data_IF_693837301604
#
_entry.id   IF_693837301604
#
_cell.length_a   1.000
_cell.length_b   1.000
_cell.length_c   1.000
_cell.angle_alpha   90.00
_cell.angle_beta   90.00
_cell.angle_gamma   90.00
#
_symmetry.space_group_name_H-M   'P 1'
#
loop_
_entity.id
_entity.type
_entity.pdbx_description
1 polymer ?
#
# COMPACT_ATOMS: atom_id res chain seq x y z
N UNK A 1 -11.35 35.97 -4.68
CA UNK A 1 -10.52 35.80 -5.07
C UNK A 1 -10.02 35.50 -6.53
N UNK A 2 -11.16 35.29 -7.41
CA UNK A 2 -11.04 35.64 -8.59
C UNK A 2 -10.60 36.95 -9.49
N UNK A 3 -10.92 37.49 -8.98
CA UNK A 3 -10.66 39.41 -9.04
C UNK A 3 -9.11 39.80 -8.82
N UNK A 4 -9.03 38.63 -7.52
CA UNK A 4 -7.25 39.35 -7.03
C UNK A 4 -6.42 38.82 -8.23
N UNK A 5 -6.69 37.40 -8.54
CA UNK A 5 -5.67 36.50 -9.86
C UNK A 5 -6.05 37.43 -11.18
N UNK A 6 -7.34 37.89 -11.18
CA UNK A 6 -7.78 38.59 -12.33
C UNK A 6 -6.73 39.96 -12.67
N UNK A 7 -6.50 40.86 -11.64
CA UNK A 7 -5.91 41.91 -11.43
C UNK A 7 -4.35 41.91 -11.54
N UNK A 8 -3.62 40.73 -10.56
CA UNK A 8 -2.26 40.01 -10.83
C UNK A 8 -1.81 39.27 -12.11
N UNK A 9 -2.59 39.13 -12.60
CA UNK A 9 -2.46 38.93 -14.11
C UNK A 9 -2.35 40.17 -15.38
N UNK A 10 -2.74 41.27 -15.13
CA UNK A 10 -2.30 42.57 -15.59
C UNK A 10 -0.95 42.93 -15.46
N UNK A 11 -0.13 43.12 -14.12
CA UNK A 11 0.68 43.69 -13.36
C UNK A 11 1.85 42.52 -13.71
N UNK A 12 3.36 42.67 -14.19
CA UNK A 12 4.33 42.31 -14.27
C UNK A 12 4.86 41.56 -13.31
N UNK A 13 4.10 41.63 -11.69
CA UNK A 13 4.31 41.00 -10.55
C UNK A 13 3.65 39.95 -10.16
N UNK A 14 4.14 38.95 -9.90
CA UNK A 14 3.69 37.86 -9.76
C UNK A 14 2.89 37.79 -8.16
N UNK A 15 1.81 37.40 -8.41
CA UNK A 15 0.64 37.28 -6.86
C UNK A 15 1.29 36.89 -5.72
N UNK A 16 1.93 37.90 -4.68
CA UNK A 16 2.26 37.77 -3.56
C UNK A 16 1.04 37.72 -2.51
N UNK A 17 1.64 36.95 -1.47
CA UNK A 17 1.04 36.67 0.18
C UNK A 17 0.17 37.98 0.60
N UNK A 18 1.30 39.16 0.38
CA UNK A 18 0.80 40.34 0.70
C UNK A 18 -0.30 40.87 -0.04
N UNK A 19 -0.02 41.00 -0.89
CA UNK A 19 -1.03 41.58 -2.21
C UNK A 19 -2.40 41.13 -2.06
N UNK A 20 -2.43 39.49 -1.83
CA UNK A 20 -3.65 38.91 -1.94
C UNK A 20 -4.07 39.37 0.02
N UNK A 21 -3.62 39.48 1.29
CA UNK A 21 -4.07 40.38 2.73
C UNK A 21 -4.66 41.54 1.71
N UNK A 22 -4.03 42.90 1.17
CA UNK A 22 -4.63 43.62 0.70
C UNK A 22 -5.94 43.66 0.37
N UNK A 23 -5.78 43.11 -0.74
CA UNK A 23 -7.27 43.00 -1.51
C UNK A 23 -8.17 42.16 -0.19
N UNK A 24 -8.09 40.99 0.44
CA UNK A 24 -8.95 40.86 1.30
C UNK A 24 -9.37 42.04 2.59
N UNK A 25 -8.42 42.92 2.76
CA UNK A 25 -8.15 43.64 3.99
C UNK A 25 -9.48 45.21 3.68
N UNK A 26 -9.11 44.89 2.45
CA UNK A 26 -10.28 45.93 1.40
C UNK A 26 -11.63 45.56 1.47
N UNK A 27 -11.68 44.46 0.98
CA UNK A 27 -13.21 43.92 0.54
C UNK A 27 -14.03 43.33 2.07
N UNK A 28 -12.85 42.83 3.17
CA UNK A 28 -13.72 42.20 3.88
C UNK A 28 -13.61 43.16 5.33
N UNK A 29 -12.70 44.56 5.36
CA UNK A 29 -13.15 44.96 6.63
C UNK A 29 -12.31 44.16 7.87
N UNK A 30 -12.91 44.47 9.10
CA UNK A 30 -12.50 44.43 10.52
C UNK A 30 -12.33 42.96 10.36
N UNK A 31 -13.51 42.26 10.13
CA UNK A 31 -14.03 41.15 10.75
C UNK A 31 -12.95 39.57 9.60
N UNK A 32 -12.48 40.24 8.39
CA UNK A 32 -11.82 39.75 7.11
C UNK A 32 -10.14 39.95 7.92
N UNK A 33 -9.67 41.05 8.33
CA UNK A 33 -8.69 41.39 8.77
C UNK A 33 -7.94 40.32 10.45
N UNK A 34 -9.47 40.41 10.88
CA UNK A 34 -9.41 39.45 12.64
C UNK A 34 -8.89 38.32 12.33
N UNK A 35 -10.12 37.04 10.81
CA UNK A 35 -9.52 35.77 10.46
C UNK A 35 -7.92 35.97 10.57
N UNK A 36 -7.24 37.09 9.19
CA UNK A 36 -6.52 36.82 9.02
C UNK A 36 -5.02 36.61 9.89
N UNK A 37 -5.50 37.81 10.93
CA UNK A 37 -4.46 38.28 11.62
C UNK A 37 -4.47 36.90 12.81
N UNK A 38 -5.56 35.98 12.83
CA UNK A 38 -5.39 34.92 13.90
C UNK A 38 -5.19 33.81 13.30
N UNK A 39 -5.26 33.38 11.84
CA UNK A 39 -5.87 32.43 11.43
C UNK A 39 -4.35 31.92 9.98
N UNK A 40 -3.82 33.12 9.73
CA UNK A 40 -2.20 33.16 9.09
C UNK A 40 -1.09 33.89 9.32
N UNK A 41 -1.14 34.37 10.76
CA UNK A 41 -0.18 35.15 11.22
C UNK A 41 0.13 34.75 12.35
N UNK A 42 -0.60 33.71 13.13
CA UNK A 42 -0.19 32.66 14.35
C UNK A 42 -0.23 31.54 13.59
N UNK A 43 0.76 30.44 14.15
CA UNK A 43 0.60 29.37 14.48
C UNK A 43 -0.64 28.61 14.46
N UNK A 44 -1.38 27.81 13.86
CA UNK A 44 -3.00 26.98 14.47
C UNK A 44 -2.37 26.11 15.29
N UNK A 45 -2.96 25.95 16.54
CA UNK A 45 -3.04 25.10 17.36
C UNK A 45 -4.64 24.79 17.12
N UNK A 46 -5.30 25.10 16.31
CA UNK A 46 -7.19 24.84 16.44
C UNK A 46 -7.49 23.49 15.94
N UNK A 47 -7.84 22.81 16.71
CA UNK A 47 -8.31 21.35 16.52
C UNK A 47 -10.05 21.31 17.28
N UNK A 48 -11.08 20.76 16.68
CA UNK A 48 -12.06 20.85 17.03
C UNK A 48 -12.49 19.48 16.91
N UNK A 49 -13.55 19.18 17.94
CA UNK A 49 -13.87 17.41 18.38
C UNK A 49 -15.39 17.50 18.26
N UNK A 50 -16.06 16.63 17.80
CA UNK A 50 -17.43 16.76 17.81
C UNK A 50 -17.75 15.30 18.73
N UNK A 51 -18.77 14.80 19.14
CA UNK A 51 -18.85 13.73 19.96
C UNK A 51 -20.45 13.09 19.31
N UNK A 52 -20.32 11.84 19.53
CA UNK A 52 -21.60 10.92 19.15
C UNK A 52 -23.02 12.18 19.45
N UNK A 53 -24.30 12.33 18.50
CA UNK A 53 -25.48 12.57 18.53
C UNK A 53 -26.24 11.86 19.63
N UNK A 54 -26.22 12.37 20.93
CA UNK A 54 -27.19 11.93 22.01
C UNK A 54 -28.74 12.51 22.06
N UNK A 55 -30.10 11.60 22.29
CA UNK A 55 -31.09 12.04 22.83
C UNK A 55 -31.68 12.49 24.10
N UNK A 56 -31.46 13.92 24.42
CA UNK A 56 -31.81 14.44 25.70
C UNK A 56 -32.46 15.60 25.95
N UNK A 57 -33.77 15.32 26.90
CA UNK A 57 -34.78 16.76 26.96
C UNK A 57 -35.52 16.78 25.43
N UNK A 58 -35.66 15.44 24.87
CA UNK A 58 -36.94 16.05 23.55
C UNK A 58 -35.61 16.25 22.32
N UNK A 59 -34.62 16.75 22.37
CA UNK A 59 -33.56 17.60 21.73
C UNK A 59 -32.43 16.31 21.25
N UNK A 60 -31.56 16.19 20.34
CA UNK A 60 -30.38 15.69 19.68
C UNK A 60 -29.31 16.94 20.17
N UNK A 61 -28.31 16.31 20.93
CA UNK A 61 -27.28 17.03 21.42
C UNK A 61 -26.32 16.41 21.13
N UNK A 62 -24.93 16.95 20.60
CA UNK A 62 -23.24 16.43 20.02
C UNK A 62 -22.32 17.48 21.05
N UNK A 63 -21.73 16.82 21.98
CA UNK A 63 -20.78 17.28 22.92
C UNK A 63 -19.53 18.03 21.83
N UNK A 64 -19.43 19.50 21.89
CA UNK A 64 -18.02 20.06 21.00
C UNK A 64 -16.85 20.25 22.02
N UNK A 65 -15.93 19.90 21.47
CA UNK A 65 -14.80 20.72 21.85
C UNK A 65 -13.55 21.45 21.36
N UNK A 66 -13.14 22.27 21.66
CA UNK A 66 -12.06 23.29 20.45
C UNK A 66 -10.62 22.99 21.83
N UNK A 67 -9.48 22.62 21.09
CA UNK A 67 -7.95 22.65 21.29
C UNK A 67 -7.29 24.15 21.67
N UNK A 68 -7.56 24.50 20.31
CA UNK A 68 -7.18 26.10 20.04
C UNK A 68 -7.82 26.78 20.32
N UNK A 69 -6.80 27.76 20.75
CA UNK A 69 -6.26 29.33 22.04
C UNK A 69 -7.72 30.36 21.65
N UNK A 70 -8.44 30.40 20.77
CA UNK A 70 -9.26 31.51 20.30
C UNK A 70 -11.11 30.19 20.51
N UNK A 71 -11.78 31.17 20.79
CA UNK A 71 -13.32 31.68 20.76
C UNK A 71 -13.73 31.36 19.29
N UNK A 72 -14.35 29.99 19.14
CA UNK A 72 -14.54 29.45 17.61
C UNK A 72 -16.43 29.48 17.24
N UNK A 73 -16.58 30.39 16.72
CA UNK A 73 -18.21 30.30 16.33
C UNK A 73 -18.13 29.22 14.76
N UNK A 74 -18.99 28.03 15.33
CA UNK A 74 -18.97 26.79 14.26
C UNK A 74 -20.40 26.39 13.32
N UNK A 75 -20.41 26.38 12.40
CA UNK A 75 -21.38 25.95 11.96
C UNK A 75 -21.63 24.17 12.40
N UNK A 76 -22.50 23.43 12.73
CA UNK A 76 -22.87 22.10 12.59
C UNK A 76 -24.00 20.96 12.31
N UNK A 77 -23.14 20.31 11.35
CA UNK A 77 -24.35 19.32 10.47
C UNK A 77 -24.85 18.32 10.97
N UNK A 78 -26.09 18.05 10.99
CA UNK A 78 -26.62 16.51 11.60
C UNK A 78 -27.66 16.41 10.13
N UNK A 79 -27.01 14.95 10.10
CA UNK A 79 -27.78 13.76 9.34
C UNK A 79 -28.87 13.53 9.57
N UNK A 80 -29.90 13.01 9.44
CA UNK A 80 -30.47 12.42 10.38
C UNK A 80 -31.01 10.82 10.03
N UNK A 81 -31.65 10.09 10.40
CA UNK A 81 -32.35 8.59 9.71
C UNK A 81 -32.74 7.97 8.79
N UNK A 82 -33.54 9.73 8.19
CA UNK A 82 -33.85 9.67 6.67
C UNK A 82 -32.99 10.55 6.04
N UNK A 83 -31.89 10.75 6.53
CA UNK A 83 -31.17 11.48 5.42
C UNK A 83 -31.37 12.80 4.85
N UNK A 84 -31.94 13.21 5.99
CA UNK A 84 -32.06 15.14 6.04
C UNK A 84 -31.27 15.58 6.71
N UNK A 85 -30.46 17.08 6.17
CA UNK A 85 -29.53 17.76 7.12
C UNK A 85 -30.17 18.33 7.40
N UNK A 86 -29.57 18.97 9.01
CA UNK A 86 -30.16 19.85 9.73
C UNK A 86 -28.77 20.70 10.12
N UNK A 87 -28.38 21.99 10.25
CA UNK A 87 -27.88 22.53 10.76
C UNK A 87 -27.99 23.13 11.93
N UNK A 88 -27.07 23.46 13.10
CA UNK A 88 -27.26 24.53 14.07
C UNK A 88 -25.82 25.03 14.14
N UNK A 89 -25.41 25.99 14.72
CA UNK A 89 -24.30 27.11 15.07
C UNK A 89 -23.92 26.84 16.52
N UNK A 90 -22.95 26.88 16.94
CA UNK A 90 -22.43 26.84 18.41
C UNK A 90 -21.08 27.43 18.65
N UNK A 91 -20.93 28.57 19.31
CA UNK A 91 -19.58 29.23 20.01
C UNK A 91 -18.85 28.17 21.09
N UNK A 92 -17.84 27.67 20.65
CA UNK A 92 -17.13 27.19 21.62
C UNK A 92 -16.10 28.05 22.27
N UNK A 93 -15.88 27.69 23.44
CA UNK A 93 -14.61 28.92 24.16
C UNK A 93 -13.17 28.05 23.93
N UNK A 94 -12.20 28.78 23.84
CA UNK A 94 -11.06 28.84 23.71
C UNK A 94 -10.78 27.43 25.02
N UNK A 95 -9.77 26.09 24.78
CA UNK A 95 -9.53 24.83 25.51
C UNK A 95 -10.85 24.74 25.96
N UNK A 96 -12.35 24.74 25.89
CA UNK A 96 -13.15 24.39 26.32
C UNK A 96 -14.25 23.72 25.91
N UNK A 97 -15.43 22.92 26.06
CA UNK A 97 -16.62 22.36 26.01
C UNK A 97 -17.80 23.52 25.78
N UNK A 98 -18.53 23.11 24.64
CA UNK A 98 -20.11 23.17 24.34
C UNK A 98 -20.92 22.54 23.65
N UNK A 99 -22.05 22.60 23.31
CA UNK A 99 -22.71 21.72 22.72
C UNK A 99 -23.42 22.28 21.42
N UNK A 100 -23.79 21.33 20.49
CA UNK A 100 -24.53 21.81 19.29
C UNK A 100 -25.89 21.08 19.50
N UNK A 101 -27.10 22.03 19.72
CA UNK A 101 -28.10 21.42 20.11
C UNK A 101 -29.19 21.05 18.19
N UNK A 102 -30.30 19.94 18.10
CA UNK A 102 -30.84 20.02 17.00
C UNK A 102 -31.87 19.77 17.23
N UNK A 103 -33.32 20.57 16.60
CA UNK A 103 -34.58 20.03 16.57
C UNK A 103 -35.02 19.34 15.72
N UNK A 104 -34.89 17.92 15.80
CA UNK A 104 -35.56 16.61 15.02
C UNK A 104 -36.23 15.77 15.56
N UNK A 105 -37.47 15.42 14.40
CA UNK A 105 -38.36 14.64 15.41
C UNK A 105 -37.51 12.84 14.92
N UNK A 106 -36.48 13.10 13.62
CA UNK A 106 -35.98 11.93 13.21
C UNK A 106 -34.98 12.19 14.34
N UNK A 107 -34.07 10.49 14.71
CA UNK A 107 -32.54 10.08 14.89
C UNK A 107 -31.54 11.08 14.12
N UNK A 108 -30.80 11.98 14.79
CA UNK A 108 -29.19 12.17 14.30
C UNK A 108 -28.55 11.03 14.51
N UNK A 109 -28.19 10.64 13.20
CA UNK A 109 -27.26 9.28 12.85
C UNK A 109 -26.03 9.82 13.22
N UNK A 110 -25.55 10.76 12.27
CA UNK A 110 -24.54 11.59 12.07
C UNK A 110 -24.14 12.94 12.35
N UNK A 111 -23.43 13.49 12.58
CA UNK A 111 -22.91 14.56 13.36
C UNK A 111 -21.66 15.40 12.71
N UNK A 112 -21.52 16.44 12.02
CA UNK A 112 -20.06 16.95 11.57
C UNK A 112 -19.82 18.73 11.91
N UNK A 113 -18.73 18.60 12.47
CA UNK A 113 -18.46 20.10 12.79
C UNK A 113 -17.37 21.06 11.71
N UNK A 114 -17.96 22.25 11.59
CA UNK A 114 -17.31 22.70 10.93
C UNK A 114 -17.40 21.93 8.68
N UNK A 115 -18.41 21.70 8.57
CA UNK A 115 -18.66 20.87 7.41
C UNK A 115 -18.12 22.04 5.79
N UNK A 116 -17.94 22.68 5.62
CA UNK A 116 -17.38 23.67 5.01
C UNK A 116 -15.73 24.29 5.18
N UNK A 117 -15.31 23.34 5.89
CA UNK A 117 -13.76 23.76 6.47
C UNK A 117 -13.18 24.92 6.55
N UNK A 118 -13.68 25.87 7.13
CA UNK A 118 -13.65 27.28 7.35
C UNK A 118 -12.21 27.52 8.17
N UNK A 119 -12.37 26.78 9.16
CA UNK A 119 -11.28 26.36 10.10
C UNK A 119 -10.14 26.01 9.72
N UNK A 120 -9.00 26.36 9.44
CA UNK A 120 -7.42 25.42 9.43
C UNK A 120 -7.38 24.74 10.84
N UNK A 121 -7.21 23.35 10.67
CA UNK A 121 -7.63 22.62 12.01
C UNK A 121 -6.47 21.82 11.84
N UNK A 122 -5.69 20.81 12.72
CA UNK A 122 -4.50 20.26 13.06
C UNK A 122 -4.69 18.92 12.98
N UNK A 123 -6.20 18.41 12.80
CA UNK A 123 -7.04 17.24 13.07
C UNK A 123 -8.38 17.44 12.41
N UNK A 124 -8.40 16.59 10.97
CA UNK A 124 -10.11 16.74 10.62
C UNK A 124 -10.96 15.56 10.67
N UNK A 125 -10.15 14.34 11.39
CA UNK A 125 -10.79 13.20 11.71
C UNK A 125 -11.30 12.74 12.76
N UNK A 126 -11.40 13.73 13.27
CA UNK A 126 -12.26 14.23 14.49
C UNK A 126 -13.71 14.93 14.47
N UNK A 127 -13.90 15.60 13.47
CA UNK A 127 -14.66 16.68 13.01
C UNK A 127 -15.93 15.85 12.61
N UNK A 128 -15.87 14.60 12.81
CA UNK A 128 -17.41 13.74 12.12
C UNK A 128 -17.19 12.91 13.28
N UNK A 129 -19.13 12.62 13.67
CA UNK A 129 -19.20 11.35 14.81
C UNK A 129 -20.36 10.73 14.28
N UNK A 130 -20.57 9.53 14.17
CA UNK A 130 -19.26 9.19 14.86
C UNK A 130 -18.34 8.91 13.85
N UNK A 131 -17.38 8.76 13.80
CA UNK A 131 -16.06 8.55 13.29
C UNK A 131 -16.23 7.77 11.83
N UNK A 132 -16.03 8.55 10.63
CA UNK A 132 -15.58 7.64 9.87
C UNK A 132 -14.32 7.15 9.64
N UNK A 133 -14.32 5.78 9.35
CA UNK A 133 -13.31 5.13 9.07
C UNK A 133 -12.58 5.35 7.90
N UNK A 134 -11.23 6.36 8.04
CA UNK A 134 -10.34 6.44 6.72
C UNK A 134 -9.79 5.45 6.07
N UNK A 135 -10.07 5.28 5.39
CA UNK A 135 -9.57 3.79 4.27
C UNK A 135 -8.14 3.69 4.02
N UNK A 136 -7.24 4.74 3.71
CA UNK A 136 -6.06 4.55 3.61
C UNK A 136 -5.39 4.22 4.84
N UNK A 137 -5.57 5.07 6.14
CA UNK A 137 -5.33 4.90 7.38
C UNK A 137 -5.56 3.73 7.51
N UNK A 138 -6.55 2.73 7.66
CA UNK A 138 -7.10 1.80 7.98
C UNK A 138 -6.18 0.39 7.19
N UNK A 139 -6.11 0.32 5.80
CA UNK A 139 -5.59 -0.19 5.16
C UNK A 139 -3.52 -0.44 5.66
N UNK A 140 -3.43 1.01 6.18
CA UNK A 140 -1.63 0.95 6.70
C UNK A 140 -2.41 0.41 7.79
N UNK A 141 -3.07 0.98 8.58
CA UNK A 141 -3.10 -0.16 10.27
C UNK A 141 -3.12 -1.92 10.24
N UNK A 142 -4.08 -2.25 9.06
CA UNK A 142 -4.20 -3.69 8.73
C UNK A 142 -2.96 -4.46 8.44
N UNK A 143 -2.07 -3.50 7.56
CA UNK A 143 -0.93 -4.09 7.31
C UNK A 143 0.53 -4.41 9.30
N UNK A 144 0.19 -3.52 9.43
CA UNK A 144 0.81 -3.47 10.52
C UNK A 144 -0.10 -4.62 11.38
N UNK A 145 -0.68 -4.73 11.57
CA UNK A 145 -1.21 -5.70 12.43
C UNK A 145 -1.06 -7.00 11.54
N UNK A 146 -0.72 -7.30 10.24
CA UNK A 146 -0.15 -8.47 10.00
C UNK A 146 1.33 -8.25 10.59
N UNK A 147 1.98 -7.34 10.21
CA UNK A 147 3.56 -7.44 10.90
C UNK A 147 3.40 -7.72 12.22
N UNK A 148 2.69 -7.80 13.27
CA UNK A 148 2.73 -8.22 14.23
C UNK A 148 1.63 -9.59 14.59
N UNK A 149 1.19 -9.81 13.50
CA UNK A 149 0.46 -11.12 13.65
C UNK A 149 -0.53 -11.14 14.50
N UNK A 150 -1.21 -10.38 14.40
CA UNK A 150 -2.27 -10.13 15.41
C UNK A 150 -3.38 -9.71 14.07
N UNK A 151 -4.10 -11.08 13.76
CA UNK A 151 -4.63 -11.52 12.36
C UNK A 151 -6.38 -11.36 12.61
N UNK A 152 -6.11 -11.46 14.08
CA UNK A 152 -8.03 -11.69 14.37
C UNK A 152 -8.24 -10.28 14.40
N UNK A 153 -7.19 -9.03 15.60
CA UNK A 153 -7.97 -7.61 14.93
C UNK A 153 -7.69 -6.99 13.49
N UNK A 154 -6.42 -7.19 12.64
CA UNK A 154 -6.56 -7.71 11.18
C UNK A 154 -8.13 -7.69 10.50
N UNK A 155 -8.45 -8.76 10.59
CA UNK A 155 -9.85 -9.72 10.23
C UNK A 155 -10.65 -8.38 10.60
N UNK A 156 -11.06 -8.42 11.83
CA UNK A 156 -12.37 -7.05 12.44
C UNK A 156 -11.81 -6.16 11.99
N UNK A 157 -11.14 -5.16 11.58
CA UNK A 157 -11.20 -4.19 10.94
C UNK A 157 -11.17 -4.46 9.18
N UNK A 158 -10.56 -5.42 8.94
CA UNK A 158 -10.82 -5.17 7.15
C UNK A 158 -12.49 -5.41 7.09
N UNK A 159 -13.13 -6.26 7.88
CA UNK A 159 -14.32 -6.52 8.00
C UNK A 159 -15.36 -5.36 7.77
N UNK A 160 -14.81 -4.13 8.78
CA UNK A 160 -15.35 -3.11 8.91
C UNK A 160 -15.33 -2.32 7.75
N UNK A 161 -14.06 -2.46 7.04
CA UNK A 161 -13.43 -1.40 5.91
C UNK A 161 -14.43 -2.03 4.77
N UNK A 162 -14.50 -3.34 4.22
CA UNK A 162 -15.70 -4.27 3.17
C UNK A 162 -16.81 -3.65 3.82
N UNK A 163 -17.76 -3.45 5.07
CA UNK A 163 -19.15 -3.25 4.89
C UNK A 163 -19.12 -1.20 4.61
N UNK A 164 -18.05 -0.49 4.47
CA UNK A 164 -18.00 0.74 3.88
C UNK A 164 -17.24 0.60 2.42
N UNK A 165 -16.77 -0.03 1.99
CA UNK A 165 -16.52 -0.56 0.60
C UNK A 165 -16.10 -1.48 0.09
N UNK A 166 -17.40 -2.16 -0.12
CA UNK A 166 -17.58 -3.92 -0.78
C UNK A 166 -16.68 -4.18 -2.18
N UNK A 167 -16.21 -2.76 -2.58
CA UNK A 167 -15.46 -3.38 -4.07
C UNK A 167 -14.12 -3.43 -3.51
N UNK A 168 -13.68 -2.91 -2.88
CA UNK A 168 -12.06 -2.66 -2.08
C UNK A 168 -11.32 -3.94 -2.18
N UNK A 169 -10.88 -4.07 -3.58
CA UNK A 169 -10.34 -5.36 -3.55
C UNK A 169 -8.84 -5.81 -2.82
N UNK A 170 -7.91 -4.62 -1.82
CA UNK A 170 -6.69 -4.65 -1.00
C UNK A 170 -7.45 -5.21 -0.10
N UNK A 171 -8.94 -4.30 0.51
CA UNK A 171 -9.63 -4.91 1.93
C UNK A 171 -9.57 -6.01 2.10
N UNK A 172 -10.42 -6.88 0.72
CA UNK A 172 -11.15 -8.54 0.87
C UNK A 172 -9.18 -9.61 0.47
N UNK A 173 -8.27 -8.98 0.00
CA UNK A 173 -7.29 -9.62 -0.31
C UNK A 173 -6.88 -10.01 1.33
N UNK A 174 -6.68 -8.78 1.88
CA UNK A 174 -6.46 -8.96 3.38
C UNK A 174 -7.40 -9.19 4.04
N UNK A 175 -8.72 -9.27 4.20
CA UNK A 175 -9.22 -10.23 4.54
C UNK A 175 -9.33 -11.20 4.55
N UNK A 176 -9.32 -11.87 3.46
CA UNK A 176 -8.97 -13.27 3.05
C UNK A 176 -7.53 -14.00 3.73
N UNK A 177 -6.38 -13.17 3.51
CA UNK A 177 -5.30 -13.51 4.34
C UNK A 177 -5.60 -13.81 5.50
N UNK A 178 -6.03 -12.61 6.20
CA UNK A 178 -6.30 -12.98 7.95
C UNK A 178 -6.65 -14.31 8.67
N UNK A 179 -7.90 -14.52 7.71
CA UNK A 179 -9.11 -15.77 7.51
C UNK A 179 -7.96 -16.86 7.62
N UNK A 180 -6.73 -16.97 6.45
CA UNK A 180 -5.98 -18.13 6.04
C UNK A 180 -4.96 -18.02 6.99
N UNK A 181 -4.58 -17.19 7.75
CA UNK A 181 -3.10 -17.21 8.76
C UNK A 181 -4.18 -17.42 10.07
N UNK A 182 -5.24 -17.37 10.32
CA UNK A 182 -6.17 -18.13 11.40
C UNK A 182 -6.58 -19.56 11.27
N UNK A 183 -6.17 -20.28 10.00
CA UNK A 183 -6.40 -21.89 9.40
C UNK A 183 -8.42 -21.51 9.20
N UNK A 184 -8.54 -20.78 8.92
CA UNK A 184 -10.23 -20.75 8.52
C UNK A 184 -10.12 -20.84 7.09
N UNK A 185 -9.71 -21.57 6.21
CA UNK A 185 -9.58 -22.19 5.49
C UNK A 185 -10.78 -22.29 4.11
N UNK A 186 -11.86 -22.60 4.84
CA UNK A 186 -13.75 -22.55 4.12
C UNK A 186 -13.69 -20.91 3.54
N UNK A 187 -13.77 -19.83 4.46
CA UNK A 187 -14.12 -19.04 4.53
C UNK A 187 -13.03 -18.29 3.87
N UNK A 188 -11.63 -18.36 4.38
CA UNK A 188 -10.73 -17.52 3.28
C UNK A 188 -11.23 -18.13 1.61
N UNK A 189 -11.13 -19.60 1.46
CA UNK A 189 -11.21 -19.83 -0.11
C UNK A 189 -12.40 -18.67 -0.76
N UNK A 190 -13.50 -19.21 -0.02
CA UNK A 190 -14.59 -18.13 -0.56
C UNK A 190 -14.25 -16.79 -0.69
N UNK A 191 -13.47 -15.75 0.30
CA UNK A 191 -13.63 -14.54 -0.28
C UNK A 191 -12.46 -14.44 -1.25
N UNK A 192 -11.74 -15.74 -1.21
CA UNK A 192 -10.25 -15.85 -2.45
C UNK A 192 -11.13 -15.70 -4.25
N UNK A 193 -11.81 -17.27 -3.18
CA UNK A 193 -13.09 -17.23 -5.04
C UNK A 193 -13.67 -16.00 -5.71
N UNK A 194 -13.95 -15.31 -4.48
CA UNK A 194 -14.66 -14.06 -4.78
C UNK A 194 -14.30 -13.12 -6.01
N UNK A 195 -12.41 -12.86 -5.01
CA UNK A 195 -11.86 -11.87 -5.48
C UNK A 195 -11.83 -12.31 -6.66
N UNK A 196 -11.46 -13.76 -7.45
CA UNK A 196 -11.08 -14.54 -8.77
C UNK A 196 -12.41 -14.38 -9.86
N UNK A 197 -13.60 -13.99 -9.08
CA UNK A 197 -14.56 -13.88 -10.27
C UNK A 197 -14.46 -12.33 -10.61
N UNK A 198 -13.84 -11.44 -9.97
CA UNK A 198 -13.27 -10.23 -10.40
C UNK A 198 -13.77 -9.80 -11.89
N UNK A 199 -14.08 -8.80 -12.47
CA UNK A 199 -14.01 -8.36 -14.05
C UNK A 199 -12.65 -7.97 -14.41
N UNK A 200 -12.40 -6.96 -13.38
CA UNK A 200 -11.21 -6.21 -13.36
C UNK A 200 -10.22 -6.52 -11.78
N UNK A 201 -9.35 -7.29 -11.98
CA UNK A 201 -8.60 -7.31 -10.62
C UNK A 201 -7.45 -6.46 -11.23
N UNK A 202 -6.56 -6.15 -10.09
CA UNK A 202 -5.18 -5.35 -10.35
C UNK A 202 -4.20 -6.79 -10.49
N UNK A 203 -2.74 -6.76 -10.66
CA UNK A 203 -2.19 -7.54 -11.00
C UNK A 203 -1.50 -8.12 -8.99
N UNK A 204 -1.87 -6.92 -8.32
CA UNK A 204 -1.32 -7.60 -6.68
C UNK A 204 -2.56 -8.59 -6.54
N UNK A 205 -4.17 -8.05 -6.90
CA UNK A 205 -5.07 -8.97 -6.44
C UNK A 205 -5.03 -10.47 -6.76
N UNK A 206 -4.78 -10.30 -8.30
CA UNK A 206 -4.19 -11.43 -8.84
C UNK A 206 -3.62 -12.40 -8.44
N UNK A 207 -2.18 -11.87 -7.86
CA UNK A 207 -1.26 -12.64 -7.13
C UNK A 207 -1.69 -13.00 -5.91
N UNK A 208 -1.90 -12.01 -4.84
CA UNK A 208 -2.16 -12.42 -3.86
C UNK A 208 -3.51 -13.42 -3.60
N UNK A 209 -4.72 -13.00 -4.46
CA UNK A 209 -5.57 -14.15 -4.44
C UNK A 209 -4.78 -16.04 -4.95
N UNK A 210 -4.00 -16.00 -5.65
CA UNK A 210 -3.47 -17.20 -6.51
C UNK A 210 -2.48 -17.89 -5.26
N UNK A 211 -2.22 -17.11 -4.79
CA UNK A 211 -1.50 -17.65 -3.41
C UNK A 211 -2.28 -18.27 -2.62
N UNK A 212 -2.93 -17.38 -1.87
CA UNK A 212 -3.58 -17.62 -1.09
C UNK A 212 -4.41 -19.19 -1.41
N UNK A 213 -4.99 -19.06 -2.63
CA UNK A 213 -5.79 -20.31 -3.07
C UNK A 213 -4.74 -21.59 -3.20
N UNK A 214 -3.19 -21.28 -3.26
CA UNK A 214 -2.55 -22.00 -3.71
C UNK A 214 -1.56 -23.04 -2.32
N UNK A 215 -1.97 -22.21 -1.02
CA UNK A 215 -2.13 -22.36 0.45
C UNK A 215 -3.02 -22.95 0.66
N UNK A 216 -4.24 -22.92 0.79
CA UNK A 216 -5.22 -23.55 0.54
C UNK A 216 -4.98 -24.99 -0.06
N UNK A 217 -4.71 -24.88 -1.03
CA UNK A 217 -4.42 -26.23 -1.62
C UNK A 217 -3.48 -27.10 -0.91
N UNK A 218 -2.10 -26.50 -0.87
CA UNK A 218 -1.45 -27.07 0.22
C UNK A 218 -1.82 -28.08 1.28
N UNK A 219 -2.43 -27.35 1.91
CA UNK A 219 -3.03 -27.30 3.52
C UNK A 219 -4.21 -28.78 2.97
N UNK A 220 -4.85 -28.82 2.25
CA UNK A 220 -5.58 -29.67 1.68
C UNK A 220 -4.82 -31.07 1.02
N UNK A 221 -3.28 -31.25 0.70
CA UNK A 221 -2.76 -32.26 -0.01
C UNK A 221 -2.74 -31.86 -1.27
N UNK A 222 -3.26 -30.97 -1.95
CA UNK A 222 -2.85 -30.86 -3.12
C UNK A 222 -2.09 -30.36 -3.81
N UNK A 223 -0.36 -30.51 -3.47
CA UNK A 223 0.41 -29.82 -3.91
C UNK A 223 0.66 -29.84 -5.69
N UNK A 224 0.23 -30.75 -6.64
CA UNK A 224 0.10 -30.18 -7.83
C UNK A 224 -1.14 -28.94 -8.26
N UNK A 225 -1.59 -28.81 -7.61
CA UNK A 225 -2.69 -27.63 -7.90
C UNK A 225 -2.30 -26.40 -7.28
N UNK A 226 -1.50 -27.22 -6.03
CA UNK A 226 -1.07 -25.40 -5.22
C UNK A 226 0.07 -24.85 -6.05
N UNK A 227 0.99 -25.89 -6.65
CA UNK A 227 1.98 -25.37 -7.88
C UNK A 227 1.60 -25.17 -8.52
N UNK A 228 0.23 -25.10 -9.46
CA UNK A 228 -0.55 -24.72 -10.80
C UNK A 228 -0.76 -22.90 -9.96
N UNK A 229 -1.25 -22.83 -9.09
CA UNK A 229 -2.06 -21.67 -8.76
C UNK A 229 -0.54 -20.69 -8.14
N UNK A 230 0.29 -20.99 -7.79
CA UNK A 230 1.52 -20.53 -7.56
C UNK A 230 2.32 -19.94 -8.43
N UNK A 231 1.98 -20.47 -9.57
CA UNK A 231 2.64 -20.43 -11.00
C UNK A 231 2.07 -19.29 -11.77
N UNK A 232 0.71 -18.78 -11.23
CA UNK A 232 0.08 -17.99 -12.36
C UNK A 232 0.43 -16.72 -11.29
N UNK A 233 0.49 -16.93 -9.96
CA UNK A 233 0.78 -15.79 -9.10
C UNK A 233 1.99 -15.35 -9.32
N UNK A 234 2.63 -15.86 -9.58
CA UNK A 234 4.50 -15.46 -10.21
C UNK A 234 4.19 -15.30 -11.66
N UNK A 235 3.42 -15.18 -12.14
CA UNK A 235 3.03 -14.52 -13.91
C UNK A 235 2.15 -12.94 -13.70
N UNK A 236 1.79 -12.99 -12.69
CA UNK A 236 0.82 -11.77 -12.46
C UNK A 236 1.28 -10.17 -12.94
N UNK A 237 2.37 -10.10 -12.60
CA UNK A 237 3.60 -9.05 -12.70
C UNK A 237 2.88 -8.02 -11.65
N UNK A 238 2.92 -8.47 -10.48
CA UNK A 238 2.47 -7.79 -9.31
C UNK A 238 3.74 -7.70 -8.46
N UNK A 239 3.21 -6.83 -7.29
CA UNK A 239 5.03 -6.52 -6.44
C UNK A 239 5.46 -7.75 -6.05
N UNK A 240 6.90 -7.02 -5.47
CA UNK A 240 7.89 -8.05 -5.54
C UNK A 240 7.92 -9.18 -4.27
N UNK A 241 7.18 -8.66 -3.62
CA UNK A 241 6.77 -9.13 -2.20
C UNK A 241 5.52 -10.67 -2.87
N UNK A 242 4.60 -9.92 -3.45
CA UNK A 242 3.43 -11.64 -4.00
C UNK A 242 4.29 -12.22 -4.56
N UNK A 243 5.54 -11.45 -5.83
CA UNK A 243 6.03 -12.71 -7.14
C UNK A 243 7.13 -13.66 -6.02
N UNK A 244 7.81 -13.21 -4.88
CA UNK A 244 8.72 -13.86 -4.47
C UNK A 244 8.23 -15.01 -3.13
N UNK A 245 7.11 -14.57 -2.70
CA UNK A 245 6.11 -15.56 -2.50
C UNK A 245 5.89 -16.56 -3.15
N UNK A 246 4.96 -16.21 -4.19
CA UNK A 246 4.31 -17.11 -5.28
C UNK A 246 5.44 -17.99 -5.94
N UNK A 247 6.74 -17.69 -6.51
CA UNK A 247 7.89 -18.24 -6.85
C UNK A 247 8.51 -19.56 -5.38
N UNK A 248 8.71 -19.00 -4.17
CA UNK A 248 9.29 -19.50 -3.11
C UNK A 248 8.02 -21.03 -3.01
N UNK A 249 7.15 -20.37 -2.46
CA UNK A 249 5.95 -21.44 -2.41
C UNK A 249 5.80 -22.32 -3.93
N UNK A 250 5.49 -21.85 -4.95
CA UNK A 250 5.79 -22.95 -5.84
C UNK A 250 7.17 -23.62 -6.05
N UNK A 251 8.22 -23.70 -5.63
CA UNK A 251 9.54 -24.30 -5.26
C UNK A 251 9.00 -25.42 -4.49
N UNK A 252 8.37 -25.04 -3.37
CA UNK A 252 7.93 -26.05 -2.16
C UNK A 252 6.83 -27.20 -2.72
N UNK A 253 6.13 -26.39 -3.46
CA UNK A 253 5.14 -26.98 -3.49
C UNK A 253 4.92 -27.92 -4.89
N UNK A 254 5.93 -27.93 -5.70
CA UNK A 254 6.22 -28.97 -6.69
C UNK A 254 7.57 -30.03 -5.80
N UNK A 255 8.23 -29.60 -5.24
CA UNK A 255 8.85 -30.59 -4.25
C UNK A 255 7.98 -31.43 -3.57
N UNK A 256 6.62 -30.88 -2.79
CA UNK A 256 6.00 -31.78 -2.05
C UNK A 256 5.21 -32.81 -3.24
N UNK A 257 4.84 -32.29 -4.78
CA UNK A 257 4.19 -33.11 -5.76
C UNK A 257 5.13 -34.43 -6.65
N UNK A 258 6.01 -34.11 -5.94
CA UNK A 258 7.53 -35.34 -6.30
C UNK A 258 7.65 -34.62 -7.85
N UNK A 259 7.30 -33.40 -8.24
CA UNK A 259 7.38 -32.91 -9.40
C UNK A 259 9.23 -32.99 -10.16
N UNK A 260 9.42 -33.31 -10.70
CA UNK A 260 10.51 -32.82 -11.18
C UNK A 260 10.81 -31.36 -12.00
N UNK A 261 10.95 -30.59 -11.57
CA UNK A 261 10.87 -29.13 -12.49
C UNK A 261 11.65 -28.92 -13.68
N UNK A 262 11.32 -28.73 -14.63
CA UNK A 262 12.03 -28.53 -16.00
C UNK A 262 13.28 -27.50 -15.76
N UNK A 263 14.04 -28.09 -16.46
CA UNK A 263 15.57 -27.55 -15.98
C UNK A 263 16.24 -28.26 -17.73
N UNK A 264 16.09 -26.51 -18.06
CA UNK A 264 16.95 -26.64 -19.88
C UNK A 264 18.58 -26.80 -19.58
N UNK A 265 18.90 -27.69 -19.98
CA UNK A 265 20.29 -28.77 -19.86
C UNK A 265 21.84 -27.10 -20.76
N UNK A 266 20.69 -27.06 -21.75
CA UNK A 266 21.94 -25.37 -22.11
C UNK A 266 21.71 -24.15 -20.87
N UNK A 267 20.82 -23.57 -20.31
CA UNK A 267 21.11 -22.82 -19.32
C UNK A 267 21.83 -23.44 -18.38
N UNK A 268 21.35 -24.92 -17.73
CA UNK A 268 22.53 -25.22 -16.90
C UNK A 268 23.88 -24.94 -16.91
N UNK A 269 24.05 -25.39 -17.98
CA UNK A 269 25.57 -25.19 -18.75
C UNK A 269 26.08 -24.27 -18.36
N UNK A 270 25.48 -23.09 -19.11
CA UNK A 270 25.66 -21.46 -19.08
C UNK A 270 25.90 -20.83 -17.74
N UNK A 271 24.98 -21.03 -16.83
CA UNK A 271 25.25 -20.96 -15.09
C UNK A 271 26.72 -21.46 -14.67
N UNK A 272 26.69 -22.40 -14.98
CA UNK A 272 28.19 -23.21 -14.32
C UNK A 272 29.09 -22.50 -15.02
N UNK A 273 29.10 -22.15 -16.50
CA UNK A 273 30.01 -21.09 -16.71
C UNK A 273 29.83 -19.99 -16.57
N UNK A 274 28.74 -19.23 -16.23
CA UNK A 274 29.35 -17.97 -15.59
C UNK A 274 29.18 -17.93 -14.03
N UNK A 275 29.20 -18.96 -13.15
CA UNK A 275 30.04 -19.07 -11.97
C UNK A 275 31.36 -19.35 -11.81
N UNK A 276 31.62 -19.70 -12.96
CA UNK A 276 33.55 -20.04 -13.04
C UNK A 276 33.86 -18.79 -13.54
N UNK A 277 33.08 -18.18 -14.60
CA UNK A 277 33.47 -16.51 -14.92
C UNK A 277 34.01 -15.59 -13.70
N UNK A 278 33.00 -15.27 -12.60
CA UNK A 278 32.20 -14.71 -11.80
C UNK A 278 33.73 -15.10 -10.65
N UNK A 279 34.00 -16.40 -10.29
CA UNK A 279 35.16 -16.80 -9.48
C UNK A 279 36.56 -16.42 -10.04
N UNK A 280 36.65 -16.59 -11.41
CA UNK A 280 37.67 -15.77 -11.97
C UNK A 280 38.24 -14.60 -11.44
N UNK A 281 37.40 -13.67 -10.84
CA UNK A 281 37.19 -12.34 -10.86
C UNK A 281 37.90 -11.19 -12.21
N UNK A 282 37.87 -11.97 -13.46
CA UNK A 282 38.12 -10.94 -14.79
C UNK A 282 37.20 -10.92 -15.48
N UNK A 283 37.58 -9.43 -15.49
CA UNK A 283 36.67 -8.65 -16.36
C UNK A 283 36.35 -9.01 -17.53
N UNK A 284 37.32 -9.63 -18.32
CA UNK A 284 36.93 -10.08 -19.34
C UNK A 284 36.45 -11.37 -19.80
N UNK A 285 36.19 -12.21 -18.67
CA UNK A 285 35.68 -13.10 -18.92
C UNK A 285 34.44 -12.89 -18.62
N UNK A 286 33.84 -12.13 -17.93
CA UNK A 286 32.13 -12.16 -17.19
C UNK A 286 31.54 -11.13 -18.21
N UNK A 287 32.07 -10.03 -19.15
CA UNK A 287 31.73 -9.20 -19.95
C UNK A 287 31.05 -9.98 -20.94
N UNK A 288 31.79 -11.23 -21.44
CA UNK A 288 31.29 -11.10 -22.92
C UNK A 288 29.49 -12.46 -22.46
N UNK A 289 29.72 -12.32 -21.40
CA UNK A 289 28.57 -13.42 -20.98
C UNK A 289 27.24 -12.51 -20.06
N UNK A 290 27.57 -11.34 -20.08
CA UNK A 290 26.10 -10.61 -19.74
C UNK A 290 25.75 -9.48 -20.83
N UNK A 291 24.60 -8.84 -20.67
CA UNK A 291 23.76 -7.96 -21.64
C UNK A 291 24.45 -6.82 -21.13
N UNK A 292 24.65 -5.76 -21.72
CA UNK A 292 25.19 -4.45 -21.82
C UNK A 292 23.94 -3.93 -20.86
N UNK A 293 24.14 -2.86 -20.44
CA UNK A 293 23.66 -2.12 -19.54
C UNK A 293 23.51 -2.17 -18.29
N UNK A 294 22.61 -2.47 -17.69
CA UNK A 294 22.58 -1.96 -15.58
C UNK A 294 23.37 -3.08 -15.31
N UNK A 295 23.59 -4.02 -15.50
CA UNK A 295 24.34 -5.58 -15.21
C UNK A 295 26.14 -4.98 -15.16
N UNK A 296 26.29 -3.83 -15.92
CA UNK A 296 27.66 -3.37 -15.84
C UNK A 296 27.98 -3.37 -14.30
N UNK A 297 27.33 -2.55 -13.93
CA UNK A 297 27.67 -2.25 -11.94
C UNK A 297 27.91 -3.65 -11.37
N UNK A 298 26.66 -4.77 -11.77
CA UNK A 298 27.20 -5.81 -11.35
C UNK A 298 28.49 -6.41 -11.34
N UNK A 299 28.90 -6.27 -12.28
CA UNK A 299 29.89 -7.14 -12.91
C UNK A 299 31.13 -6.30 -12.33
N UNK A 300 31.47 -4.80 -12.55
CA UNK A 300 32.47 -4.08 -11.42
C UNK A 300 32.65 -4.32 -9.86
N UNK A 301 31.02 -4.80 -9.54
CA UNK A 301 31.30 -5.48 -7.88
C UNK A 301 31.50 -6.49 -7.86
N UNK A 302 31.94 -7.30 -8.83
CA UNK A 302 31.72 -8.55 -8.40
C UNK A 302 33.12 -8.60 -8.74
N UNK A 303 33.92 -8.16 -9.74
CA UNK A 303 35.90 -7.72 -10.36
C UNK A 303 35.95 -7.49 -8.90
N UNK A 304 35.82 -6.06 -8.30
CA UNK A 304 35.91 -5.43 -7.39
C UNK A 304 36.10 -6.06 -6.43
N UNK A 305 35.22 -7.22 -5.98
CA UNK A 305 35.29 -7.98 -4.53
C UNK A 305 35.86 -9.36 -4.77
N UNK A 306 35.86 -9.97 -5.75
CA UNK A 306 36.41 -11.10 -6.30
C UNK A 306 35.89 -12.16 -4.91
N UNK A 307 34.93 -12.59 -5.40
CA UNK A 307 33.91 -13.99 -4.57
C UNK A 307 34.62 -15.07 -3.75
N UNK A 308 35.28 -15.41 -2.86
CA UNK A 308 35.90 -16.91 -2.44
C UNK A 308 35.15 -17.97 -3.19
N UNK A 309 34.02 -17.73 -3.06
CA UNK A 309 32.67 -18.89 -3.28
C UNK A 309 32.04 -18.21 -3.88
N UNK A 310 31.72 -18.72 -5.22
CA UNK A 310 30.16 -18.08 -6.00
C UNK A 310 29.60 -20.00 -6.45
N UNK A 311 28.44 -20.06 -5.83
CA UNK A 311 27.78 -21.73 -6.62
C UNK A 311 26.57 -20.84 -6.67
N UNK A 312 26.08 -21.22 -8.10
CA UNK A 312 24.70 -20.98 -8.46
C UNK A 312 23.77 -22.31 -8.58
N UNK A 313 22.67 -22.70 -7.75
CA UNK A 313 22.34 -23.75 -8.46
C UNK A 313 20.89 -23.55 -8.97
N UNK A 314 20.84 -24.14 -10.34
CA UNK A 314 19.46 -23.80 -11.30
C UNK A 314 18.10 -24.92 -10.49
N UNK A 315 17.39 -24.18 -10.27
CA UNK A 315 15.64 -24.78 -9.48
C UNK A 315 14.72 -25.30 -10.28
N UNK A 316 14.52 -24.25 -11.46
CA UNK A 316 13.75 -24.13 -12.11
C UNK A 316 14.18 -23.29 -13.68
N UNK A 317 13.61 -23.51 -14.81
CA UNK A 317 13.59 -22.49 -15.94
C UNK A 317 12.61 -22.77 -16.85
N UNK A 318 11.68 -21.38 -16.81
CA UNK A 318 11.09 -21.00 -17.46
C UNK A 318 11.28 -20.16 -18.91
N UNK A 319 10.59 -20.45 -19.88
CA UNK A 319 10.54 -20.23 -21.11
C UNK A 319 9.61 -18.47 -21.17
N UNK A 320 10.10 -17.40 -21.21
CA UNK A 320 9.29 -15.91 -21.24
C UNK A 320 9.29 -16.04 -22.97
N UNK A 321 9.81 -15.89 -23.74
CA UNK A 321 9.67 -15.92 -24.91
C UNK A 321 10.74 -17.34 -25.33
N UNK A 322 10.45 -17.03 -26.86
CA UNK A 322 11.63 -18.17 -27.78
C UNK A 322 13.36 -18.09 -27.31
N UNK A 323 13.43 -16.31 -26.87
CA UNK A 323 14.93 -15.83 -26.96
C UNK A 323 15.30 -15.42 -25.45
N UNK A 324 14.18 -15.97 -24.75
CA UNK A 324 14.27 -15.31 -23.06
C UNK A 324 13.98 -16.53 -21.79
N UNK A 325 14.22 -16.44 -20.98
CA UNK A 325 14.43 -17.44 -19.76
C UNK A 325 14.45 -16.81 -18.82
N UNK A 326 13.42 -17.52 -17.67
CA UNK A 326 13.65 -16.68 -16.50
C UNK A 326 13.99 -18.16 -15.53
N UNK A 327 15.02 -18.21 -14.73
CA UNK A 327 16.02 -19.48 -13.83
C UNK A 327 15.50 -18.75 -12.89
N UNK A 328 15.04 -19.52 -12.06
CA UNK A 328 15.13 -19.58 -10.63
C UNK A 328 16.62 -20.24 -9.83
N UNK A 329 17.28 -19.52 -9.23
CA UNK A 329 18.29 -19.73 -8.37
C UNK A 329 18.04 -19.92 -6.94
N UNK A 330 19.22 -21.00 -6.46
CA UNK A 330 19.61 -20.73 -5.40
C UNK A 330 20.93 -20.50 -5.39
N UNK A 331 21.62 -19.58 -4.65
CA UNK A 331 23.18 -19.12 -4.30
C UNK A 331 23.79 -19.28 -2.90
N UNK A 332 24.78 -20.25 -2.89
CA UNK A 332 25.97 -19.45 -2.15
C UNK A 332 27.75 -18.68 -2.02
N UNK A 333 27.51 -17.51 -1.50
CA UNK A 333 28.62 -16.98 -1.76
C UNK A 333 29.46 -16.88 -0.70
N UNK A 334 30.27 -17.00 -0.84
CA UNK A 334 31.62 -16.16 0.23
C UNK A 334 32.08 -14.99 -0.28
N UNK A 335 32.54 -13.81 0.56
CA UNK A 335 33.03 -12.75 -0.04
C UNK A 335 33.35 -11.64 1.63
N UNK A 336 34.60 -11.35 1.04
CA UNK A 336 35.51 -10.80 2.43
C UNK A 336 35.27 -11.75 3.35
N UNK A 337 35.01 -12.91 3.63
CA UNK A 337 35.04 -14.30 4.48
C UNK A 337 33.41 -14.10 5.14
N UNK A 338 32.93 -13.67 4.43
CA UNK A 338 31.42 -13.75 4.77
C UNK A 338 30.66 -14.48 4.04
N UNK A 339 29.64 -15.71 4.67
CA UNK A 339 28.83 -16.50 4.23
C UNK A 339 27.66 -16.10 3.71
N UNK A 340 27.47 -16.03 2.43
CA UNK A 340 25.91 -15.77 2.09
C UNK A 340 25.14 -16.43 1.76
N UNK A 341 24.06 -17.04 1.81
CA UNK A 341 22.99 -17.90 0.87
C UNK A 341 21.86 -17.19 0.53
N UNK A 342 20.88 -17.47 -0.28
CA UNK A 342 20.16 -16.33 -1.18
C UNK A 342 19.40 -17.37 -2.20
N UNK A 343 18.49 -16.39 -2.64
CA UNK A 343 17.96 -17.07 -3.82
C UNK A 343 17.64 -15.93 -4.61
N UNK A 344 17.35 -16.17 -6.22
CA UNK A 344 16.89 -14.73 -7.09
C UNK A 344 16.37 -15.44 -8.51
N UNK A 345 15.77 -14.20 -9.21
CA UNK A 345 15.61 -15.08 -10.61
C UNK A 345 16.34 -14.16 -11.29
N UNK A 346 17.09 -15.20 -12.02
CA UNK A 346 17.90 -14.60 -13.78
C UNK A 346 17.27 -14.46 -14.69
N UNK A 347 16.90 -13.51 -15.59
CA UNK A 347 16.70 -13.36 -16.75
C UNK A 347 17.68 -13.38 -17.37
N UNK A 348 17.63 -14.30 -18.85
CA UNK A 348 18.78 -14.66 -19.73
C UNK A 348 17.86 -14.45 -21.27
N UNK A 349 18.90 -14.19 -21.61
CA UNK A 349 18.28 -13.83 -23.49
C UNK A 349 19.46 -14.46 -24.34
N UNK A 350 19.02 -15.07 -24.85
CA UNK A 350 19.84 -15.53 -26.46
C UNK A 350 20.22 -14.25 -27.20
N UNK A 351 21.53 -13.82 -27.75
CA UNK A 351 22.38 -13.12 -27.90
C UNK A 351 23.07 -13.71 -29.38
N UNK A 352 22.84 -14.24 -30.37
CA UNK A 352 23.45 -14.75 -31.43
C UNK A 352 23.70 -15.89 -31.32
N UNK A 353 23.06 -16.92 -30.51
CA UNK A 353 22.08 -18.08 -30.28
C UNK A 353 22.90 -18.67 -29.11
N UNK A 354 24.01 -17.58 -28.09
CA UNK A 354 24.42 -17.93 -27.09
C UNK A 354 23.53 -17.66 -25.72
N UNK A 355 23.39 -18.14 -24.41
CA UNK A 355 22.58 -17.52 -23.44
C UNK A 355 23.75 -16.19 -22.82
N UNK A 356 22.82 -15.03 -22.55
CA UNK A 356 23.60 -14.10 -21.98
C UNK A 356 22.73 -13.54 -20.21
N UNK A 357 23.60 -13.27 -19.82
CA UNK A 357 22.47 -12.94 -17.99
C UNK A 357 21.86 -11.61 -18.85
N UNK A 358 20.88 -11.30 -18.65
CA UNK A 358 20.18 -9.93 -18.84
C UNK A 358 19.53 -9.35 -17.70
N UNK A 359 19.42 -10.01 -16.54
CA UNK A 359 18.85 -9.30 -15.34
C UNK A 359 19.15 -10.17 -14.68
N UNK A 360 18.57 -9.39 -13.15
CA UNK A 360 18.50 -10.22 -12.07
C UNK A 360 17.59 -9.66 -11.25
N UNK A 361 16.53 -10.41 -10.69
CA UNK A 361 15.57 -9.95 -10.62
C UNK A 361 15.08 -11.36 -8.93
N UNK A 362 14.04 -10.07 -7.83
CA UNK A 362 14.01 -11.24 -6.93
C UNK A 362 15.10 -11.61 -5.72
N UNK A 363 16.19 -10.68 -5.69
CA UNK A 363 17.03 -11.32 -5.29
C UNK A 363 16.75 -11.31 -4.19
N UNK A 364 16.94 -12.41 -2.58
CA UNK A 364 16.90 -12.34 -1.39
C UNK A 364 18.29 -13.10 -0.69
N UNK A 365 18.67 -12.20 -0.12
CA UNK A 365 19.39 -12.87 0.46
C UNK A 365 19.34 -13.08 1.64
N UNK A 366 19.85 -14.12 3.10
CA UNK A 366 20.00 -14.65 4.15
C UNK A 366 20.85 -14.87 4.93
#
# INVERSE_FOLDING_TARGET
>A
MRDALGASQKESEGFTLARLRTVLNERGGAAVKSILDSELDQPTDMDLLIGLPQQEGGKWIAALRNLGSFDTKVTVAGVTSTGQSVTTEATIPAHDFAQASFSSPAAITRVEIDPEKLYPQLDYDNDIAPRQIEVSGSLGEVMRLFGTQDYAKAEALTKQLLAIAPQLQEARVLFARALLAQNKLDEAEREFKQLADNRLPTPSTLAWTAIGLGEIALRRGQPKEAARLFGEAARADAEYAASLNARAARIKAEAAAAATPAIDESVKAFIAQLDTAIRSGRQNEIMPMVSPGELKRFVQQVVGTQPELWETRVLRTEALSANEMAVDVSMQTRQLGADHSGTAVFILAKVGGAWKLNGIELFEVK
#
